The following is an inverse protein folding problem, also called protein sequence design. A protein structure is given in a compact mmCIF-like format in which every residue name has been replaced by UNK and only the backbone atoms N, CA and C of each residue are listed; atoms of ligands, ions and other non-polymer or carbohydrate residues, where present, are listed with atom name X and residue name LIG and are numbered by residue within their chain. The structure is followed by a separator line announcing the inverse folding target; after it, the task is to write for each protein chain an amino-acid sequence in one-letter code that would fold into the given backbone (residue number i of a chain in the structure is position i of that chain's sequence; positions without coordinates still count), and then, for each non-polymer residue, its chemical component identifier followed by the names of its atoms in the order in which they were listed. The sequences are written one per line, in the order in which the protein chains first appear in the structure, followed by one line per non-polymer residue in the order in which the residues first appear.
data_IF_591313783955
#
_entry.id   IF_591313783955
#
_cell.length_a   1.000
_cell.length_b   1.000
_cell.length_c   1.000
_cell.angle_alpha   90.00
_cell.angle_beta   90.00
_cell.angle_gamma   90.00
#
_symmetry.space_group_name_H-M   'P 1'
#
loop_
_entity.id
_entity.type
_entity.pdbx_description
1 polymer ?
#
# COMPACT_ATOMS: atom_id res chain seq x y z
N UNK A 1 -26.41 3.58 24.76
CA UNK A 1 -25.60 3.55 23.47
C UNK A 1 -26.22 4.49 22.34
N UNK A 2 -27.24 4.22 21.46
CA UNK A 2 -27.88 4.72 20.72
C UNK A 2 -28.35 6.06 20.76
N UNK A 3 -28.96 5.90 21.80
CA UNK A 3 -29.94 7.26 22.41
C UNK A 3 -28.62 8.59 23.34
N UNK A 4 -27.81 7.85 23.54
CA UNK A 4 -26.82 8.62 24.40
C UNK A 4 -25.75 9.38 22.70
N UNK A 5 -25.55 8.59 22.23
CA UNK A 5 -24.95 9.29 20.38
C UNK A 5 -26.31 10.06 19.87
N UNK A 6 -27.21 9.76 19.90
CA UNK A 6 -28.39 11.09 19.72
C UNK A 6 -27.77 12.36 20.43
N UNK A 7 -27.75 12.63 21.80
CA UNK A 7 -27.22 13.58 22.33
C UNK A 7 -25.84 13.82 22.15
N UNK A 8 -25.38 13.36 21.69
CA UNK A 8 -23.89 13.57 21.74
C UNK A 8 -23.51 14.66 20.36
N UNK A 9 -24.39 13.73 19.52
CA UNK A 9 -24.70 14.44 17.78
C UNK A 9 -24.89 15.91 17.85
N UNK A 10 -26.02 16.06 18.72
CA UNK A 10 -26.39 17.55 19.31
C UNK A 10 -26.07 18.19 19.98
N UNK A 11 -25.24 17.44 20.74
CA UNK A 11 -23.95 18.68 21.82
C UNK A 11 -22.62 19.37 20.81
N UNK A 12 -22.38 17.58 19.73
CA UNK A 12 -21.02 18.54 19.32
C UNK A 12 -21.65 19.66 17.77
N UNK A 13 -22.94 19.46 17.45
CA UNK A 13 -23.46 20.67 16.50
C UNK A 13 -23.57 22.14 17.41
N UNK A 14 -23.97 22.24 18.60
CA UNK A 14 -24.65 22.99 19.49
C UNK A 14 -22.68 23.76 19.58
N UNK A 15 -22.28 22.90 19.85
CA UNK A 15 -20.38 23.58 20.45
C UNK A 15 -19.60 23.60 19.26
N UNK A 16 -19.69 23.71 17.93
CA UNK A 16 -19.07 23.43 16.99
C UNK A 16 -18.08 22.98 16.69
N UNK A 17 -18.13 21.64 17.06
CA UNK A 17 -17.05 20.44 16.84
C UNK A 17 -17.82 19.87 15.72
N UNK A 18 -18.64 19.77 14.89
CA UNK A 18 -19.30 19.40 13.92
C UNK A 18 -20.45 19.98 13.23
N UNK A 19 -20.05 20.16 11.98
CA UNK A 19 -20.97 20.36 11.08
C UNK A 19 -22.41 20.13 11.37
N UNK A 20 -23.99 21.00 11.22
CA UNK A 20 -25.38 20.76 10.89
C UNK A 20 -25.22 20.06 9.84
N UNK A 21 -25.60 18.96 9.50
CA UNK A 21 -25.71 18.37 8.44
C UNK A 21 -26.81 18.79 7.18
N UNK A 22 -28.13 19.57 7.97
CA UNK A 22 -29.10 20.00 7.56
C UNK A 22 -28.63 21.02 6.77
N UNK A 23 -27.27 21.89 7.34
CA UNK A 23 -27.43 23.36 6.76
C UNK A 23 -25.82 23.32 6.26
N UNK A 24 -26.19 23.48 4.80
CA UNK A 24 -24.66 24.02 4.15
C UNK A 24 -24.13 25.00 4.29
N UNK A 25 -22.73 24.98 4.51
CA UNK A 25 -21.95 25.87 4.37
C UNK A 25 -20.66 25.92 3.53
N UNK A 26 -20.10 27.00 3.25
CA UNK A 26 -19.38 27.10 2.76
C UNK A 26 -17.89 26.32 3.14
N UNK A 27 -16.70 26.41 2.25
CA UNK A 27 -15.92 25.17 2.72
C UNK A 27 -14.58 26.03 3.23
N UNK A 28 -14.50 27.72 3.61
CA UNK A 28 -14.05 28.47 3.72
C UNK A 28 -14.30 28.43 5.63
N UNK A 29 -15.66 27.86 5.65
CA UNK A 29 -15.93 28.23 6.99
C UNK A 29 -16.21 26.94 7.41
N UNK A 30 -15.89 25.64 7.09
CA UNK A 30 -15.70 24.39 6.96
C UNK A 30 -14.71 23.90 8.77
N UNK A 31 -15.60 23.24 9.27
CA UNK A 31 -15.15 22.78 10.51
C UNK A 31 -14.06 21.56 10.51
N UNK A 32 -12.65 21.82 11.19
CA UNK A 32 -12.26 20.73 10.87
C UNK A 32 -12.52 19.59 12.14
N UNK A 33 -13.07 18.75 11.82
CA UNK A 33 -12.89 17.88 12.69
C UNK A 33 -11.79 17.16 13.72
N UNK A 34 -11.88 17.21 14.74
CA UNK A 34 -10.88 16.54 16.11
C UNK A 34 -11.64 15.26 16.70
N UNK A 35 -10.48 14.29 16.39
CA UNK A 35 -11.05 13.05 16.89
C UNK A 35 -10.74 13.05 18.79
N UNK A 36 -11.64 12.30 19.07
CA UNK A 36 -11.96 12.09 20.90
C UNK A 36 -12.06 10.71 21.07
N UNK A 37 -11.76 10.16 20.51
CA UNK A 37 -11.98 8.53 20.53
C UNK A 37 -10.55 8.15 21.48
N UNK A 38 -10.08 7.47 22.52
CA UNK A 38 -9.18 7.19 23.02
C UNK A 38 -8.65 5.78 22.68
N UNK A 39 -9.57 5.14 22.92
CA UNK A 39 -8.96 3.44 22.66
C UNK A 39 -9.36 3.53 20.59
N UNK A 40 -8.21 2.19 20.80
CA UNK A 40 -8.41 1.35 19.34
C UNK A 40 -9.32 1.42 18.46
N UNK A 41 -10.34 1.24 19.15
CA UNK A 41 -12.22 1.27 18.19
C UNK A 41 -12.68 2.05 19.59
N UNK A 42 -13.61 3.16 18.96
CA UNK A 42 -14.73 3.61 19.41
C UNK A 42 -15.75 2.73 20.09
N UNK A 43 -15.95 3.07 21.43
CA UNK A 43 -17.32 1.94 22.12
C UNK A 43 -18.65 2.08 21.40
N UNK A 44 -18.72 3.14 21.09
CA UNK A 44 -20.33 2.58 20.30
C UNK A 44 -20.04 1.27 18.60
N UNK A 45 -18.71 1.28 18.10
CA UNK A 45 -18.11 0.48 17.14
C UNK A 45 -18.15 -0.86 18.18
N UNK A 46 -17.30 -1.00 19.21
CA UNK A 46 -17.17 -2.05 19.50
C UNK A 46 -18.62 -3.29 20.11
N UNK A 47 -19.55 -2.31 20.90
CA UNK A 47 -20.96 -2.54 21.26
C UNK A 47 -21.63 -3.45 19.45
N UNK A 48 -21.36 -2.72 19.36
CA UNK A 48 -21.84 -2.41 17.57
C UNK A 48 -22.06 -4.10 17.37
N UNK A 49 -20.18 -4.44 16.99
CA UNK A 49 -19.74 -5.42 16.29
C UNK A 49 -19.74 -6.50 17.02
N UNK A 50 -20.24 -6.30 18.23
CA UNK A 50 -20.56 -7.55 19.22
C UNK A 50 -21.84 -8.28 18.91
N UNK A 51 -22.65 -6.89 18.78
CA UNK A 51 -24.40 -7.73 18.90
C UNK A 51 -24.24 -7.84 17.40
N UNK A 52 -23.53 -7.54 16.59
CA UNK A 52 -23.85 -8.41 14.92
C UNK A 52 -22.64 -9.46 14.71
N UNK A 53 -22.35 -9.56 15.96
CA UNK A 53 -21.56 -11.10 15.99
C UNK A 53 -20.16 -10.86 14.65
N UNK A 54 -19.57 -9.33 14.47
CA UNK A 54 -18.81 -8.91 13.32
C UNK A 54 -17.51 -8.48 14.60
N UNK A 55 -17.17 -9.34 14.96
CA UNK A 55 -16.34 -9.20 15.47
C UNK A 55 -15.12 -10.41 15.38
N UNK A 56 -13.89 -9.85 14.39
CA UNK A 56 -12.80 -10.55 14.11
C UNK A 56 -12.23 -11.46 15.13
N UNK A 57 -11.37 -12.46 14.63
CA UNK A 57 -11.07 -13.80 15.35
C UNK A 57 -9.92 -13.14 16.24
N UNK A 58 -9.10 -12.12 15.56
CA UNK A 58 -7.89 -11.70 16.28
C UNK A 58 -8.12 -10.43 16.71
N UNK A 59 -9.30 -10.20 17.36
CA UNK A 59 -10.08 -8.99 18.72
C UNK A 59 -10.20 -9.94 19.51
N UNK A 60 -10.53 -11.25 19.44
CA UNK A 60 -11.00 -12.29 20.99
C UNK A 60 -9.55 -12.43 21.91
N UNK A 61 -9.58 -13.41 22.59
CA UNK A 61 -8.87 -13.52 23.60
C UNK A 61 -8.10 -14.78 22.92
N UNK A 62 -6.60 -15.11 22.84
CA UNK A 62 -6.11 -15.77 22.51
C UNK A 62 -6.18 -17.58 22.92
N UNK A 63 -6.58 -17.69 24.45
CA UNK A 63 -7.00 -19.04 24.37
C UNK A 63 -8.57 -19.06 23.53
N UNK A 64 -9.46 -18.21 23.84
CA UNK A 64 -10.39 -18.53 23.30
C UNK A 64 -10.63 -18.77 21.50
N UNK A 65 -9.97 -18.88 20.83
CA UNK A 65 -9.71 -18.89 19.76
C UNK A 65 -9.59 -20.75 19.64
N UNK A 66 -9.07 -21.38 20.42
CA UNK A 66 -9.18 -22.73 20.49
C UNK A 66 -10.15 -23.49 20.82
N UNK A 67 -11.61 -22.27 20.85
CA UNK A 67 -12.84 -23.00 21.09
C UNK A 67 -13.70 -22.81 19.94
N UNK A 68 -15.16 -23.16 19.50
CA UNK A 68 -15.70 -22.87 18.46
C UNK A 68 -15.79 -21.40 18.41
N UNK A 69 -16.52 -20.96 17.01
CA UNK A 69 -17.12 -19.12 17.22
C UNK A 69 -18.04 -19.02 18.16
N UNK A 70 -18.65 -19.66 18.69
CA UNK A 70 -19.61 -19.31 19.70
C UNK A 70 -19.38 -19.14 21.18
N UNK A 71 -18.41 -19.61 21.77
CA UNK A 71 -17.45 -20.03 23.04
C UNK A 71 -15.96 -19.01 22.96
N UNK A 72 -15.91 -17.92 21.80
CA UNK A 72 -14.96 -17.24 21.65
C UNK A 72 -15.34 -15.77 22.55
N UNK A 73 -14.22 -15.43 23.28
CA UNK A 73 -14.55 -14.18 23.70
C UNK A 73 -14.12 -13.16 23.49
N UNK A 74 -14.64 -11.85 22.94
CA UNK A 74 -13.96 -11.09 22.80
C UNK A 74 -13.46 -9.98 23.68
N UNK A 75 -12.10 -9.34 23.43
CA UNK A 75 -10.98 -8.77 24.16
C UNK A 75 -11.22 -7.19 23.87
N UNK A 76 -12.24 -5.87 24.50
CA UNK A 76 -11.83 -4.61 23.98
C UNK A 76 -10.64 -4.32 23.95
N UNK A 77 -9.59 -4.63 24.98
CA UNK A 77 -8.33 -4.12 24.30
C UNK A 77 -8.13 -4.61 23.16
N UNK A 78 -8.17 -5.56 22.43
CA UNK A 78 -7.54 -5.74 20.86
C UNK A 78 -8.58 -5.42 19.89
N UNK A 79 -9.79 -4.91 20.41
CA UNK A 79 -10.86 -4.36 19.26
C UNK A 79 -9.77 -3.33 18.38
N UNK A 80 -9.77 -3.35 17.16
CA UNK A 80 -9.63 -1.73 16.57
C UNK A 80 -10.82 -1.51 15.39
N UNK A 81 -10.61 -0.25 15.45
CA UNK A 81 -11.65 -0.23 14.37
C UNK A 81 -11.37 0.13 12.74
N UNK A 82 -13.01 -1.04 12.89
CA UNK A 82 -13.03 -1.60 11.29
C UNK A 82 -13.30 0.08 10.10
N UNK A 83 -12.39 -0.54 9.03
CA UNK A 83 -12.52 0.30 7.67
C UNK A 83 -14.56 0.45 7.43
N UNK A 84 -14.75 1.38 7.21
CA UNK A 84 -15.99 1.79 6.59
C UNK A 84 -16.57 2.34 5.63
N UNK A 85 -16.48 2.27 4.25
CA UNK A 85 -16.94 3.00 3.18
C UNK A 85 -17.82 3.74 3.86
N UNK A 86 -17.64 5.36 3.25
CA UNK A 86 -18.95 6.47 2.78
C UNK A 86 -19.58 5.81 1.84
N UNK A 87 -20.43 5.33 1.93
CA UNK A 87 -22.11 4.75 1.78
C UNK A 87 -23.24 5.58 1.98
N UNK A 88 -23.93 6.03 0.97
CA UNK A 88 -25.25 6.65 0.84
C UNK A 88 -25.96 6.14 2.39
N UNK A 89 -26.50 6.70 3.32
CA UNK A 89 -27.57 6.55 4.52
C UNK A 89 -26.34 5.86 5.39
N UNK A 90 -24.92 5.98 5.42
CA UNK A 90 -23.60 5.79 6.59
C UNK A 90 -23.93 6.98 7.54
N UNK A 91 -24.23 6.82 9.07
CA UNK A 91 -24.15 7.72 9.88
C UNK A 91 -23.28 8.42 9.95
N UNK A 92 -23.03 10.16 9.53
CA UNK A 92 -21.62 10.87 10.02
C UNK A 92 -21.11 10.49 10.85
N UNK A 93 -19.49 10.37 11.09
CA UNK A 93 -18.98 10.28 12.14
C UNK A 93 -18.86 11.36 13.44
N UNK A 94 -18.74 10.96 14.70
CA UNK A 94 -18.91 12.01 15.18
C UNK A 94 -17.34 11.95 15.73
N UNK A 95 -16.99 13.09 16.74
CA UNK A 95 -15.60 13.80 17.16
C UNK A 95 -15.21 12.11 18.30
N UNK A 96 -16.22 11.22 19.06
CA UNK A 96 -16.00 10.16 19.49
C UNK A 96 -15.90 9.17 18.78
N UNK A 97 -15.77 8.79 17.53
CA UNK A 97 -15.76 7.70 16.92
C UNK A 97 -14.47 8.32 15.99
N UNK A 98 -13.63 9.16 15.88
CA UNK A 98 -12.60 9.10 15.20
C UNK A 98 -11.26 8.70 16.40
N UNK A 99 -10.06 8.62 15.94
CA UNK A 99 -8.91 8.86 16.88
C UNK A 99 -7.83 9.72 16.90
N UNK A 100 -7.63 10.11 17.71
CA UNK A 100 -6.72 11.30 17.32
C UNK A 100 -5.20 10.68 17.04
N UNK A 101 -4.50 11.76 16.90
CA UNK A 101 -3.23 11.52 16.44
C UNK A 101 -2.12 10.31 17.02
N UNK A 102 -2.46 11.06 18.72
CA UNK A 102 -1.37 9.49 19.54
C UNK A 102 -2.31 8.45 19.54
N UNK A 103 -3.37 7.95 19.23
CA UNK A 103 -3.97 6.96 19.45
C UNK A 103 -4.04 6.35 18.06
N UNK A 104 -4.15 6.77 16.88
CA UNK A 104 -3.79 6.34 15.38
C UNK A 104 -2.38 5.37 15.45
N UNK A 105 -1.43 6.33 15.66
CA UNK A 105 0.23 5.94 16.19
C UNK A 105 -0.19 4.85 16.73
N UNK A 106 -0.47 4.89 18.49
CA UNK A 106 -0.71 3.82 19.30
C UNK A 106 -1.24 2.25 18.37
N UNK A 107 -2.63 2.53 17.64
CA UNK A 107 -2.88 1.16 16.84
C UNK A 107 -2.07 1.04 15.97
N UNK A 108 -1.43 1.49 15.30
CA UNK A 108 -0.34 1.02 14.56
C UNK A 108 0.65 0.24 15.37
N UNK A 109 1.36 0.92 16.21
CA UNK A 109 2.08 0.37 16.95
C UNK A 109 1.59 -1.07 17.49
N UNK A 110 0.73 -1.09 18.04
CA UNK A 110 -0.12 -2.57 18.19
C UNK A 110 -0.59 -3.51 17.19
N UNK A 111 -0.57 -3.22 16.50
CA UNK A 111 -0.82 -3.78 14.69
C UNK A 111 0.53 -4.35 14.42
N UNK A 112 1.29 -3.92 14.20
CA UNK A 112 2.81 -3.94 13.84
C UNK A 112 3.91 -4.42 15.26
N UNK A 113 3.73 -4.12 16.20
CA UNK A 113 4.63 -4.71 17.02
C UNK A 113 4.10 -5.60 17.89
N UNK A 114 2.38 -5.60 18.38
CA UNK A 114 2.35 -6.73 19.63
C UNK A 114 1.71 -7.75 18.39
N UNK A 115 0.96 -7.07 17.47
CA UNK A 115 -0.25 -8.55 17.05
C UNK A 115 0.50 -9.17 15.22
N UNK A 116 1.83 -8.71 15.29
CA UNK A 116 2.55 -10.10 14.32
C UNK A 116 3.57 -10.04 15.21
N UNK A 117 4.07 -9.75 16.47
CA UNK A 117 4.41 -10.94 17.05
C UNK A 117 3.94 -12.36 17.79
N UNK A 118 2.60 -11.84 17.92
CA UNK A 118 1.86 -13.17 18.09
C UNK A 118 1.54 -14.03 16.93
N UNK A 119 1.36 -13.49 15.82
CA UNK A 119 0.66 -14.24 14.94
C UNK A 119 1.33 -14.57 13.26
N UNK A 120 1.22 -15.16 12.60
CA UNK A 120 1.94 -15.09 11.07
C UNK A 120 1.59 -14.06 10.22
N UNK A 121 2.39 -13.85 9.51
CA UNK A 121 1.63 -12.25 8.61
C UNK A 121 0.26 -12.78 7.90
N UNK A 122 0.38 -13.98 7.27
CA UNK A 122 -0.46 -14.71 6.56
C UNK A 122 -1.92 -14.53 7.40
N UNK A 123 -1.74 -14.87 8.71
CA UNK A 123 -3.05 -14.96 9.46
C UNK A 123 -3.67 -13.83 9.99
N UNK A 124 -2.80 -12.87 9.78
CA UNK A 124 -3.47 -11.80 10.48
C UNK A 124 -3.24 -10.22 8.88
N UNK A 125 -2.86 -10.65 8.19
CA UNK A 125 -2.80 -9.59 6.64
C UNK A 125 -3.93 -8.87 6.43
N UNK A 126 -5.14 -9.50 6.15
CA UNK A 126 -6.56 -9.10 5.83
C UNK A 126 -6.80 -8.38 7.08
N UNK A 127 -6.52 -8.44 8.16
CA UNK A 127 -7.39 -7.87 9.37
C UNK A 127 -6.67 -6.75 9.48
N UNK A 128 -4.85 -6.94 9.13
CA UNK A 128 -3.91 -5.49 9.12
C UNK A 128 -4.14 -4.60 8.12
N UNK A 129 -4.42 -4.97 6.76
CA UNK A 129 -5.16 -4.29 5.91
C UNK A 129 -6.10 -3.64 5.94
N UNK A 130 -7.14 -3.95 6.87
CA UNK A 130 -8.61 -3.79 6.86
C UNK A 130 -8.13 -1.87 8.18
N UNK A 131 -7.55 -2.34 9.25
CA UNK A 131 -7.25 -1.42 10.14
C UNK A 131 -6.44 -0.55 9.67
N UNK A 132 -4.97 -0.94 8.83
CA UNK A 132 -4.27 0.54 8.86
C UNK A 132 -4.88 1.06 7.45
N UNK A 133 -5.92 0.70 6.50
CA UNK A 133 -6.95 1.31 6.34
C UNK A 133 -8.14 2.14 6.62
N UNK A 134 -8.43 1.86 8.03
CA UNK A 134 -9.28 2.81 9.20
C UNK A 134 -8.74 4.15 9.76
N UNK A 135 -7.33 3.87 9.95
CA UNK A 135 -6.30 4.27 10.41
C UNK A 135 -6.17 5.91 9.91
N UNK A 136 -5.79 5.50 8.29
CA UNK A 136 -5.41 6.48 7.32
C UNK A 136 -6.54 7.24 6.87
N UNK A 137 -8.10 6.45 6.72
CA UNK A 137 -9.41 7.25 7.09
C UNK A 137 -9.25 8.23 8.02
N UNK A 138 -9.18 7.51 9.14
CA UNK A 138 -9.47 8.87 10.35
C UNK A 138 -8.71 9.84 10.27
N UNK A 139 -7.42 9.56 9.88
CA UNK A 139 -6.02 10.75 9.48
C UNK A 139 -7.04 12.09 8.34
N UNK A 140 -7.52 11.17 7.22
CA UNK A 140 -8.09 11.88 5.84
C UNK A 140 -9.30 12.70 6.82
N UNK A 141 -10.21 12.16 7.32
CA UNK A 141 -11.09 13.41 8.12
C UNK A 141 -10.75 14.26 8.75
N UNK A 142 -9.98 13.85 9.81
CA UNK A 142 -9.46 15.57 10.28
C UNK A 142 -8.55 16.07 9.95
N UNK A 143 -8.66 15.83 8.90
CA UNK A 143 -7.25 16.84 8.09
C UNK A 143 -5.98 17.23 9.16
N UNK A 144 -5.22 17.23 9.63
CA UNK A 144 -4.39 17.44 10.40
C UNK A 144 -3.65 18.22 9.91
N UNK A 145 -3.01 19.41 10.64
CA UNK A 145 -2.27 20.39 10.16
C UNK A 145 -1.30 20.99 11.31
N UNK A 146 -1.37 20.74 12.49
CA UNK A 146 -0.63 20.98 13.62
C UNK A 146 0.99 20.07 13.14
N UNK A 147 1.68 20.68 13.56
CA UNK A 147 3.51 20.35 12.94
C UNK A 147 3.90 18.99 13.72
N UNK A 148 3.42 18.60 14.96
CA UNK A 148 3.35 17.42 16.09
C UNK A 148 2.35 16.36 15.62
N UNK A 149 1.39 16.98 15.14
CA UNK A 149 -0.15 15.31 14.45
C UNK A 149 0.32 15.37 12.98
N UNK A 150 1.00 16.18 12.38
CA UNK A 150 1.43 16.27 11.16
C UNK A 150 2.70 14.83 10.97
N UNK A 151 3.61 15.46 11.80
CA UNK A 151 4.64 14.25 11.98
C UNK A 151 4.30 12.94 12.06
N UNK A 152 3.77 12.74 13.73
CA UNK A 152 2.86 11.08 13.39
C UNK A 152 1.94 10.87 12.14
N UNK A 153 1.18 11.20 11.49
CA UNK A 153 1.07 11.11 10.25
C UNK A 153 1.59 10.76 9.54
N UNK A 154 2.94 11.47 9.38
CA UNK A 154 3.55 11.02 8.06
C UNK A 154 4.27 9.91 8.71
N UNK A 155 4.54 9.70 10.00
CA UNK A 155 5.28 8.20 10.39
C UNK A 155 4.43 7.09 10.40
N UNK A 156 2.58 7.33 9.87
CA UNK A 156 1.93 6.63 10.60
C UNK A 156 2.31 6.10 8.87
N UNK A 157 1.76 6.89 7.84
CA UNK A 157 1.50 6.50 6.69
C UNK A 157 2.88 5.58 6.00
N UNK A 158 3.89 6.10 6.61
CA UNK A 158 5.42 5.46 6.05
C UNK A 158 5.62 4.19 6.48
N UNK A 159 5.28 3.97 7.88
CA UNK A 159 5.05 2.35 8.23
C UNK A 159 3.89 1.52 7.54
N UNK A 160 3.26 2.23 7.36
CA UNK A 160 1.91 1.69 6.64
C UNK A 160 2.30 1.23 5.00
N UNK A 161 3.11 1.95 4.14
CA UNK A 161 3.47 1.58 2.85
C UNK A 161 4.45 0.46 3.01
N UNK A 162 5.85 0.90 4.33
CA UNK A 162 6.51 -0.61 4.56
C UNK A 162 5.79 -1.56 4.66
N UNK A 163 4.72 -2.30 5.51
CA UNK A 163 3.62 -3.11 5.86
C UNK A 163 3.16 -3.80 4.46
N UNK A 164 2.48 -2.96 3.69
CA UNK A 164 1.97 -3.34 2.30
C UNK A 164 3.39 -3.71 1.40
N UNK A 165 4.23 -3.44 1.28
CA UNK A 165 5.33 -3.17 0.51
C UNK A 165 5.82 -5.20 0.89
N UNK A 166 6.04 -4.87 2.24
CA UNK A 166 6.72 -6.48 2.86
C UNK A 166 5.53 -7.44 2.76
N UNK A 167 4.19 -7.57 2.97
CA UNK A 167 3.15 -8.06 2.68
C UNK A 167 2.73 -8.60 1.22
N UNK A 168 3.20 -8.01 0.38
CA UNK A 168 3.08 -8.23 -1.18
C UNK A 168 3.86 -9.34 -1.54
N UNK A 169 5.38 -9.28 -1.12
CA UNK A 169 6.44 -10.06 -1.02
C UNK A 169 6.17 -11.30 -0.32
N UNK A 170 5.69 -11.29 1.14
CA UNK A 170 5.46 -12.43 1.92
C UNK A 170 4.48 -13.47 1.69
N UNK A 171 2.81 -12.75 1.25
CA UNK A 171 1.90 -13.14 0.33
C UNK A 171 2.24 -14.09 -1.15
N UNK A 172 3.05 -13.67 -2.02
CA UNK A 172 2.89 -14.55 -2.83
C UNK A 172 3.92 -15.78 -3.03
N UNK A 173 4.61 -16.16 -1.72
CA UNK A 173 4.78 -17.41 -1.54
C UNK A 173 4.06 -18.87 -1.67
N UNK A 174 4.51 -19.76 -2.23
CA UNK A 174 3.36 -20.84 -2.69
C UNK A 174 2.70 -21.54 -1.64
N UNK A 175 3.28 -21.23 -0.45
CA UNK A 175 2.72 -21.76 1.31
C UNK A 175 1.34 -21.23 1.28
N UNK A 176 0.89 -19.89 0.83
CA UNK A 176 -0.21 -19.00 0.80
C UNK A 176 -1.37 -19.45 0.32
N UNK A 177 -2.18 -20.32 1.14
CA UNK A 177 -3.53 -20.82 0.77
C UNK A 177 -4.56 -19.94 1.54
N UNK A 178 -4.07 -18.64 1.70
CA UNK A 178 -5.12 -17.71 2.05
C UNK A 178 -6.35 -17.63 1.39
N UNK A 179 -7.48 -18.21 1.42
CA UNK A 179 -7.99 -17.86 0.27
C UNK A 179 -9.12 -16.34 0.00
N UNK A 180 -8.85 -15.76 0.79
CA UNK A 180 -9.12 -13.36 0.99
C UNK A 180 -8.35 -13.17 0.88
N UNK A 181 -6.83 -13.23 0.82
CA UNK A 181 -6.30 -12.35 0.03
C UNK A 181 -6.30 -11.48 -1.13
N UNK A 182 -6.11 -10.73 -1.52
CA UNK A 182 -5.95 -10.02 -2.89
C UNK A 182 -4.90 -8.97 -2.93
N UNK A 183 -4.04 -9.49 -3.98
CA UNK A 183 -2.84 -8.53 -3.85
C UNK A 183 -2.82 -7.17 -5.09
N UNK A 184 -4.42 -7.37 -5.48
CA UNK A 184 -4.86 -5.82 -6.35
C UNK A 184 -5.31 -5.10 -5.10
N UNK A 185 -5.83 -5.51 -4.19
CA UNK A 185 -6.07 -4.61 -3.16
C UNK A 185 -5.41 -4.42 -2.24
N UNK A 186 -4.14 -5.03 -2.20
CA UNK A 186 -3.04 -4.24 -1.33
C UNK A 186 -2.31 -3.56 -1.55
N UNK A 187 -2.06 -3.91 -3.32
CA UNK A 187 -1.02 -2.61 -4.25
C UNK A 187 -2.08 -1.60 -4.49
N UNK A 188 -3.62 -1.56 -4.32
CA UNK A 188 -4.44 -0.23 -4.34
C UNK A 188 -4.37 0.57 -2.59
N UNK A 189 -4.49 -0.43 -1.75
CA UNK A 189 -3.95 0.65 -0.72
C UNK A 189 -2.70 0.94 -0.83
N UNK A 190 -1.83 0.07 -1.32
CA UNK A 190 -0.12 0.97 -1.10
C UNK A 190 -0.36 2.36 -1.81
N UNK A 191 -0.53 1.95 -2.96
CA UNK A 191 -0.22 3.46 -3.78
C UNK A 191 -1.33 4.72 -3.32
N UNK A 192 -2.45 4.66 -2.74
CA UNK A 192 -3.20 5.43 -2.15
C UNK A 192 -2.43 6.10 -0.91
N UNK A 193 -1.29 5.36 -0.34
CA UNK A 193 -1.32 5.76 0.98
C UNK A 193 -0.14 6.54 0.16
N UNK A 194 0.68 5.95 -0.44
CA UNK A 194 2.20 6.60 -1.00
C UNK A 194 1.56 8.22 -1.99
N UNK A 195 0.39 8.11 -2.51
CA UNK A 195 -0.27 9.45 -2.79
C UNK A 195 -0.40 10.70 -1.55
N UNK A 196 -1.14 10.13 -0.72
CA UNK A 196 -1.18 10.81 0.46
C UNK A 196 -0.40 11.19 1.34
N UNK A 197 1.20 10.92 1.08
CA UNK A 197 2.30 10.46 1.88
C UNK A 197 3.18 11.74 0.94
N UNK A 198 2.63 11.85 -0.47
CA UNK A 198 3.43 12.58 -1.59
C UNK A 198 2.86 13.84 -0.75
N UNK A 199 1.33 14.20 -0.82
CA UNK A 199 0.90 15.39 -0.69
C UNK A 199 1.64 15.87 1.10
N UNK A 200 1.51 15.24 2.28
CA UNK A 200 2.31 15.51 2.68
C UNK A 200 3.72 15.84 3.11
N UNK A 201 4.45 15.18 2.26
CA UNK A 201 5.73 16.45 1.88
C UNK A 201 5.92 17.08 1.35
N UNK A 202 4.71 17.26 0.31
CA UNK A 202 4.96 18.33 -0.54
C UNK A 202 4.00 19.45 0.51
N UNK A 203 3.32 19.46 1.31
CA UNK A 203 2.28 20.62 2.29
C UNK A 203 3.54 21.02 3.38
N UNK A 204 4.23 19.63 3.62
CA UNK A 204 5.37 20.02 4.65
C UNK A 204 6.59 20.83 4.12
N UNK A 205 6.71 20.79 2.89
CA UNK A 205 7.96 22.18 2.82
C UNK A 205 7.80 23.11 3.12
N UNK A 206 9.17 23.50 3.41
CA UNK A 206 9.36 24.86 4.55
C UNK A 206 8.93 24.71 5.32
N UNK A 207 8.39 23.82 6.13
CA UNK A 207 7.66 23.72 7.48
C UNK A 207 8.86 23.25 8.41
N UNK A 208 8.18 23.08 9.78
CA UNK A 208 9.09 22.89 10.81
C UNK A 208 9.91 21.40 11.10
N UNK A 209 8.86 20.76 10.45
CA UNK A 209 9.05 19.26 10.00
C UNK A 209 9.81 18.92 8.91
N UNK A 210 10.88 18.02 8.57
CA UNK A 210 10.61 17.42 7.12
C UNK A 210 11.03 15.89 7.40
N UNK A 211 10.65 14.97 7.02
CA UNK A 211 10.94 13.37 7.45
C UNK A 211 12.33 13.27 6.72
N UNK A 212 13.01 12.55 8.06
CA UNK A 212 14.41 11.75 7.24
C UNK A 212 14.31 10.87 5.91
N UNK A 213 12.94 10.09 5.95
CA UNK A 213 12.82 8.94 5.28
C UNK A 213 12.16 9.58 3.90
N UNK A 214 12.18 10.58 3.70
CA UNK A 214 11.41 11.08 2.58
C UNK A 214 12.10 10.70 1.10
N UNK A 215 13.22 10.03 0.69
CA UNK A 215 14.02 9.93 -0.10
C UNK A 215 14.14 8.64 0.02
N UNK A 216 13.39 7.28 0.88
CA UNK A 216 12.90 5.62 1.18
C UNK A 216 11.85 5.95 0.39
N UNK A 217 10.59 6.90 0.47
CA UNK A 217 9.37 6.25 -0.07
C UNK A 217 9.42 7.15 -1.31
N UNK A 218 10.24 8.18 -1.85
CA UNK A 218 10.42 8.82 -3.40
C UNK A 218 11.33 7.62 -4.27
N UNK A 219 12.27 7.06 -3.44
CA UNK A 219 12.57 5.58 -4.44
C UNK A 219 11.65 4.43 -4.38
N UNK A 220 10.49 4.14 -3.63
CA UNK A 220 9.58 3.56 -3.88
C UNK A 220 8.91 4.06 -5.29
N UNK A 221 8.25 5.43 -5.24
CA UNK A 221 7.90 5.74 -6.36
C UNK A 221 8.40 5.87 -7.84
N UNK A 222 9.80 5.99 -7.83
CA UNK A 222 10.24 5.70 -9.08
C UNK A 222 10.27 4.37 -9.26
N UNK A 223 10.35 3.64 -8.63
CA UNK A 223 10.23 2.07 -9.24
C UNK A 223 9.18 1.22 -9.84
N UNK A 224 8.17 2.49 -8.70
CA UNK A 224 6.75 1.86 -9.47
C UNK A 224 6.14 2.45 -10.73
N UNK A 225 6.94 3.81 -10.61
CA UNK A 225 6.40 4.07 -11.96
C UNK A 225 6.47 3.41 -13.39
N UNK A 226 7.51 1.96 -13.63
CA UNK A 226 7.41 1.15 -13.92
C UNK A 226 5.90 0.76 -14.65
N UNK A 227 5.29 0.47 -13.56
CA UNK A 227 3.75 -0.10 -13.59
C UNK A 227 2.82 1.19 -14.21
N UNK A 228 2.98 2.25 -14.63
CA UNK A 228 2.06 3.36 -14.67
C UNK A 228 1.94 3.20 -16.74
N UNK A 229 1.52 3.31 -17.38
CA UNK A 229 0.96 2.88 -18.55
C UNK A 229 1.91 4.19 -19.10
N UNK A 230 2.24 5.31 -18.99
CA UNK A 230 2.65 6.45 -19.18
C UNK A 230 3.71 6.74 -18.51
N UNK A 231 4.63 6.76 -17.98
CA UNK A 231 5.70 7.06 -17.17
C UNK A 231 6.02 8.66 -17.37
N UNK A 232 6.13 9.47 -15.84
CA UNK A 232 6.51 10.85 -16.30
C UNK A 232 7.30 11.15 -14.97
N UNK A 233 8.69 10.61 -14.95
CA UNK A 233 9.33 10.17 -13.84
C UNK A 233 9.77 11.93 -13.97
N UNK A 234 10.34 12.08 -15.01
CA UNK A 234 11.18 13.73 -14.89
C UNK A 234 10.35 14.63 -14.85
N UNK A 235 9.03 14.52 -14.66
CA UNK A 235 8.06 15.56 -14.07
C UNK A 235 7.90 15.58 -12.66
N UNK A 236 8.09 14.99 -12.27
CA UNK A 236 8.35 14.57 -10.54
C UNK A 236 9.20 14.95 -9.90
N UNK A 237 10.25 14.06 -10.58
CA UNK A 237 12.23 14.22 -10.09
C UNK A 237 11.99 15.66 -10.30
N UNK A 238 12.04 16.41 -10.79
CA UNK A 238 11.94 18.03 -11.18
C UNK A 238 11.67 18.68 -10.03
N UNK A 239 10.06 18.35 -9.67
CA UNK A 239 9.37 18.86 -8.69
C UNK A 239 10.35 18.85 -7.14
N UNK A 240 11.02 17.53 -6.81
CA UNK A 240 11.76 17.81 -6.47
C UNK A 240 13.05 18.22 -5.33
N UNK A 241 13.48 18.43 -3.94
CA UNK A 241 14.48 19.01 -3.53
C UNK A 241 15.83 18.28 -3.89
N UNK A 242 16.97 19.65 -4.29
CA UNK A 242 18.13 18.84 -4.93
C UNK A 242 18.69 17.67 -3.87
N UNK A 243 18.95 17.84 -2.84
CA UNK A 243 18.85 16.91 -1.22
C UNK A 243 17.89 15.41 -1.34
N UNK A 244 17.01 15.75 -2.18
CA UNK A 244 16.56 14.30 -1.91
C UNK A 244 16.48 13.30 -3.81
N UNK A 245 16.28 14.40 -4.37
CA UNK A 245 17.35 13.58 -6.14
C UNK A 245 18.62 13.06 -5.89
N UNK A 246 19.50 13.57 -5.01
CA UNK A 246 20.69 13.17 -4.71
C UNK A 246 20.72 11.98 -3.86
N UNK A 247 19.81 11.73 -3.19
CA UNK A 247 20.46 10.71 -1.99
C UNK A 247 20.70 9.41 -2.71
N UNK A 248 21.00 8.62 -2.01
CA UNK A 248 22.14 7.39 -2.97
C UNK A 248 20.72 6.81 -2.79
N UNK A 249 19.33 6.57 -2.44
CA UNK A 249 18.52 5.27 -2.70
C UNK A 249 17.50 5.97 -3.51
N UNK A 250 17.07 7.07 -3.71
CA UNK A 250 16.93 7.75 -5.21
C UNK A 250 17.48 7.36 -6.01
N UNK A 251 18.50 7.68 -6.24
CA UNK A 251 19.29 7.49 -7.56
C UNK A 251 19.69 5.60 -7.66
N UNK A 252 19.68 4.70 -6.67
CA UNK A 252 19.49 3.25 -6.55
C UNK A 252 17.89 3.08 -7.31
N UNK A 253 17.52 3.40 -7.06
CA UNK A 253 15.97 3.20 -7.66
C UNK A 253 15.60 3.78 -8.93
N UNK A 254 16.65 4.73 -9.73
CA UNK A 254 16.88 5.10 -10.74
C UNK A 254 17.48 4.31 -11.67
N UNK A 255 18.59 3.36 -11.17
CA UNK A 255 18.97 2.68 -11.85
C UNK A 255 18.27 1.05 -12.44
N UNK A 256 17.50 0.85 -11.01
CA UNK A 256 16.83 -0.27 -11.02
C UNK A 256 15.53 -0.08 -12.24
N UNK A 257 14.77 1.12 -12.23
CA UNK A 257 13.77 1.75 -13.18
C UNK A 257 14.28 1.51 -14.44
N UNK A 258 16.12 2.10 -14.71
CA UNK A 258 16.05 2.11 -16.18
C UNK A 258 16.93 1.08 -16.75
N UNK A 259 16.88 0.29 -15.77
CA UNK A 259 17.31 -1.24 -16.23
C UNK A 259 15.60 -2.03 -16.52
N UNK A 260 14.51 -1.69 -15.92
CA UNK A 260 13.38 -2.13 -16.01
C UNK A 260 12.66 -1.54 -17.15
N UNK A 261 12.98 -0.81 -17.45
CA UNK A 261 12.33 0.64 -18.82
C UNK A 261 12.11 -0.54 -19.96
N UNK A 262 11.08 -0.35 -20.48
CA UNK A 262 10.85 -0.93 -22.19
C UNK A 262 11.54 0.49 -23.18
N UNK A 263 12.20 0.24 -23.61
CA UNK A 263 12.54 0.75 -25.10
C UNK A 263 11.27 1.40 -26.00
N UNK A 264 10.48 0.05 -25.87
CA UNK A 264 8.77 0.53 -26.68
C UNK A 264 7.85 1.06 -25.54
N UNK A 265 8.01 1.50 -24.42
CA UNK A 265 7.14 2.18 -23.29
C UNK A 265 6.84 3.78 -23.98
N UNK A 266 5.85 4.19 -24.12
CA UNK A 266 5.55 5.36 -24.21
C UNK A 266 5.93 6.16 -22.74
N UNK A 267 6.81 7.48 -23.12
CA UNK A 267 7.08 8.05 -21.73
C UNK A 267 6.47 9.64 -21.97
N UNK A 268 6.22 10.43 -20.88
CA UNK A 268 6.57 11.88 -20.84
C UNK A 268 4.99 12.22 -20.73
N UNK A 269 4.27 13.59 -20.86
CA UNK A 269 3.30 14.11 -20.28
C UNK A 269 2.84 14.83 -22.13
N UNK A 270 3.87 14.86 -23.18
CA UNK A 270 3.86 15.71 -23.93
C UNK A 270 3.28 14.75 -25.16
N UNK A 271 2.32 15.29 -26.41
CA UNK A 271 1.64 14.80 -27.58
C UNK A 271 2.50 14.84 -28.90
N UNK A 272 2.90 14.06 -29.65
CA UNK A 272 3.03 12.46 -29.54
C UNK A 272 3.86 12.19 -28.34
N UNK A 273 3.46 10.97 -27.50
CA UNK A 273 4.27 10.26 -27.05
C UNK A 273 5.41 9.91 -27.02
N UNK A 274 6.86 10.35 -26.36
CA UNK A 274 8.20 9.86 -26.25
C UNK A 274 8.48 8.71 -26.13
N UNK A 275 9.43 7.75 -26.91
CA UNK A 275 9.82 6.45 -26.60
C UNK A 275 11.26 7.14 -25.78
N UNK A 276 11.80 6.34 -24.59
CA UNK A 276 12.77 6.53 -23.73
C UNK A 276 13.91 5.79 -25.07
N UNK A 277 14.85 7.14 -24.59
CA UNK A 277 16.26 6.99 -26.03
C UNK A 277 16.98 6.25 -25.21
N UNK A 278 17.10 5.93 -23.54
CA UNK A 278 18.12 5.55 -22.88
C UNK A 278 17.52 3.95 -22.43
N UNK A 279 16.71 3.29 -22.51
CA UNK A 279 16.02 1.92 -22.76
C UNK A 279 16.70 1.05 -22.85
N UNK A 280 17.64 0.31 -22.44
CA UNK A 280 18.30 -0.81 -23.10
C UNK A 280 17.65 -1.97 -23.59
N UNK A 281 16.91 -2.16 -23.08
CA UNK A 281 15.86 -3.65 -23.23
C UNK A 281 16.63 -4.66 -22.73
N UNK A 282 17.79 -4.87 -21.89
CA UNK A 282 18.44 -5.39 -20.85
C UNK A 282 17.71 -5.52 -19.87
N UNK A 283 16.73 -6.57 -19.62
CA UNK A 283 16.20 -7.64 -18.25
C UNK A 283 16.71 -8.30 -17.63
N UNK A 284 18.51 -8.34 -18.47
CA UNK A 284 19.15 -9.38 -17.48
C UNK A 284 20.06 -8.53 -16.55
N UNK A 285 19.98 -7.19 -16.68
CA UNK A 285 20.76 -5.98 -15.86
C UNK A 285 19.54 -6.11 -14.62
N UNK A 286 18.01 -5.75 -15.19
CA UNK A 286 17.45 -5.89 -14.20
C UNK A 286 17.30 -6.73 -13.14
N UNK A 287 17.07 -7.92 -13.11
CA UNK A 287 17.36 -9.60 -12.25
C UNK A 287 18.93 -9.59 -11.62
N UNK A 288 19.77 -9.04 -12.40
CA UNK A 288 21.43 -8.63 -11.52
C UNK A 288 21.27 -7.45 -10.72
N UNK A 289 20.61 -6.44 -10.73
CA UNK A 289 20.60 -5.20 -10.01
C UNK A 289 19.76 -5.95 -8.41
N UNK A 290 18.55 -6.91 -8.65
CA UNK A 290 17.40 -7.31 -7.73
C UNK A 290 18.48 -8.38 -6.75
N UNK A 291 19.68 -9.00 -7.58
CA UNK A 291 20.42 -9.93 -6.71
C UNK A 291 21.64 -9.64 -6.16
N UNK A 292 21.82 -7.96 -6.32
CA UNK A 292 23.02 -6.88 -5.45
C UNK A 292 21.96 -7.18 -4.17
N UNK A 293 23.81 -7.05 -3.44
CA UNK A 293 23.47 -6.66 -1.99
C UNK A 293 23.34 -5.34 -1.96
N UNK A 294 23.52 -4.32 -2.98
CA UNK A 294 23.76 -3.16 -2.70
C UNK A 294 22.16 -2.18 -2.31
N UNK A 295 20.97 -3.37 -2.53
CA UNK A 295 19.81 -2.33 -2.26
C UNK A 295 18.94 -3.16 -1.19
N UNK A 296 18.43 -2.25 -0.23
CA UNK A 296 17.46 -2.36 0.58
C UNK A 296 16.97 -3.90 0.49
N UNK A 297 16.06 -4.68 1.16
CA UNK A 297 15.00 -5.44 0.85
C UNK A 297 13.60 -4.97 0.53
N UNK A 298 13.49 -4.05 1.71
CA UNK A 298 11.56 -3.07 0.95
C UNK A 298 12.26 -2.62 -0.59
N UNK A 299 13.28 -2.37 -1.04
CA UNK A 299 13.64 -1.49 -2.30
C UNK A 299 13.59 -3.09 -3.32
N UNK A 300 13.78 -3.91 -3.43
CA UNK A 300 14.52 -5.10 -3.90
C UNK A 300 12.81 -5.30 -3.98
N UNK A 301 11.58 -6.12 -2.83
CA UNK A 301 10.66 -5.82 -2.93
C UNK A 301 9.55 -5.20 -3.60
N UNK A 302 10.02 -3.88 -3.48
CA UNK A 302 9.03 -2.80 -4.25
C UNK A 302 9.47 -3.23 -5.86
N UNK A 303 10.77 -3.78 -6.17
CA UNK A 303 10.82 -3.54 -7.55
C UNK A 303 9.97 -5.08 -8.17
N UNK A 304 10.16 -6.03 -7.38
CA UNK A 304 9.33 -7.25 -7.62
C UNK A 304 8.17 -7.01 -7.89
N UNK A 305 7.03 -6.58 -7.42
CA UNK A 305 6.13 -6.11 -8.22
C UNK A 305 5.64 -5.66 -9.12
N UNK A 306 6.84 -5.05 -10.06
CA UNK A 306 7.34 -5.12 -11.22
C UNK A 306 7.62 -6.12 -11.83
N UNK A 307 7.93 -6.95 -11.49
CA UNK A 307 8.92 -8.43 -12.06
C UNK A 307 7.47 -9.14 -13.21
N UNK A 308 6.24 -8.92 -12.95
CA UNK A 308 5.48 -9.27 -13.74
C UNK A 308 5.20 -8.52 -15.36
N UNK A 309 5.64 -7.55 -15.12
CA UNK A 309 5.16 -6.68 -16.90
C UNK A 309 6.58 -6.89 -17.36
N UNK A 310 7.97 -6.81 -16.35
CA UNK A 310 9.12 -6.82 -17.06
C UNK A 310 9.07 -8.83 -17.59
N UNK A 311 8.84 -9.83 -17.29
CA UNK A 311 8.30 -10.98 -17.66
C UNK A 311 7.29 -11.27 -19.31
N UNK A 312 6.07 -10.71 -19.06
CA UNK A 312 5.16 -10.67 -20.02
C UNK A 312 6.28 -9.87 -21.26
N UNK A 313 6.74 -8.71 -20.90
CA UNK A 313 7.51 -7.80 -22.19
C UNK A 313 8.03 -9.07 -22.81
N UNK A 314 9.31 -9.96 -22.22
CA UNK A 314 10.42 -10.67 -22.26
C UNK A 314 9.72 -11.53 -23.23
N UNK A 315 8.59 -12.46 -22.81
CA UNK A 315 7.84 -13.10 -23.62
C UNK A 315 6.90 -12.93 -24.60
N UNK A 316 6.32 -11.73 -24.86
CA UNK A 316 5.93 -10.61 -25.78
C UNK A 316 6.87 -10.54 -26.64
N UNK A 317 8.14 -10.34 -27.18
CA UNK A 317 9.27 -10.47 -27.54
C UNK A 317 9.77 -11.59 -28.05
N UNK A 318 9.77 -12.70 -27.29
CA UNK A 318 10.19 -13.53 -27.58
C UNK A 318 9.14 -14.32 -28.65
N UNK A 319 8.34 -14.14 -28.58
CA UNK A 319 7.13 -15.31 -29.37
C UNK A 319 6.97 -13.90 -31.02
N UNK A 320 7.21 -12.39 -30.88
CA UNK A 320 7.29 -11.89 -31.78
C UNK A 320 8.69 -12.44 -32.78
N UNK A 321 9.43 -12.54 -31.69
CA UNK A 321 11.21 -12.96 -32.61
C UNK A 321 10.86 -13.74 -33.28
N UNK A 322 10.03 -15.33 -32.76
CA UNK A 322 10.23 -16.18 -33.67
C UNK A 322 9.01 -16.56 -34.83
N UNK A 323 8.22 -15.92 -34.63
CA UNK A 323 6.94 -15.81 -35.91
C UNK A 323 7.61 -15.50 -37.19
N UNK A 324 8.97 -14.77 -36.65
CA UNK A 324 9.46 -14.01 -38.07
C UNK A 324 10.16 -15.43 -38.86
N UNK A 325 10.37 -16.60 -38.28
CA UNK A 325 11.38 -17.40 -38.70
C UNK A 325 11.00 -18.31 -39.44
N UNK A 326 9.35 -18.46 -39.87
CA UNK A 326 8.59 -19.10 -41.01
C UNK A 326 8.28 -20.88 -40.18
N UNK A 327 8.41 -21.83 -40.90
CA UNK A 327 7.99 -23.09 -40.09
C UNK A 327 8.51 -23.68 -39.27
N UNK A 328 10.16 -23.35 -39.77
CA UNK A 328 10.95 -23.68 -38.23
C UNK A 328 10.80 -23.51 -36.78
N UNK A 329 10.16 -24.17 -35.61
CA UNK A 329 10.47 -24.10 -34.70
C UNK A 329 11.71 -24.07 -33.82
N UNK A 330 11.92 -23.27 -33.39
CA UNK A 330 13.40 -23.93 -32.70
C UNK A 330 13.09 -24.72 -31.01
N UNK A 331 13.90 -25.14 -31.42
CA UNK A 331 14.06 -26.42 -30.40
C UNK A 331 14.96 -26.12 -29.19
N UNK A 332 15.96 -25.03 -29.26
CA UNK A 332 16.93 -24.70 -28.72
C UNK A 332 17.12 -24.28 -27.79
N UNK A 333 16.26 -24.40 -26.37
CA UNK A 333 15.76 -23.56 -25.52
C UNK A 333 15.57 -24.36 -24.42
N UNK A 334 16.14 -24.32 -23.60
CA UNK A 334 15.66 -24.78 -21.96
C UNK A 334 15.02 -24.25 -20.72
N UNK A 335 14.11 -25.22 -20.21
CA UNK A 335 13.72 -24.56 -19.16
C UNK A 335 14.48 -23.65 -18.65
N UNK A 336 15.54 -24.33 -18.10
CA UNK A 336 17.05 -23.48 -17.42
C UNK A 336 17.45 -22.38 -18.12
N UNK A 337 17.70 -22.18 -19.08
CA UNK A 337 17.93 -20.83 -19.97
C UNK A 337 16.91 -19.86 -19.78
N UNK A 338 15.50 -20.38 -19.74
CA UNK A 338 14.24 -19.66 -19.95
C UNK A 338 14.10 -19.36 -18.31
N UNK A 339 14.27 -19.92 -17.27
CA UNK A 339 14.05 -19.44 -16.26
C UNK A 339 15.36 -18.05 -15.47
N UNK A 340 16.33 -18.29 -16.15
CA UNK A 340 17.47 -17.36 -15.95
C UNK A 340 17.12 -15.89 -16.64
N UNK A 341 16.17 -16.00 -17.75
CA UNK A 341 16.23 -15.03 -18.81
C UNK A 341 15.09 -13.89 -17.65
N UNK A 342 14.00 -15.13 -17.10
CA UNK A 342 12.59 -14.33 -16.52
C UNK A 342 12.83 -14.00 -14.90
N UNK A 343 14.50 -14.14 -14.35
CA UNK A 343 14.41 -14.50 -13.37
C UNK A 343 13.52 -15.08 -12.43
N UNK A 344 13.35 -16.25 -12.43
CA UNK A 344 12.57 -17.39 -12.05
C UNK A 344 13.14 -18.43 -11.45
N UNK A 345 13.17 -19.05 -10.18
CA UNK A 345 14.32 -19.97 -9.20
C UNK A 345 13.31 -21.14 -9.71
N UNK A 346 11.66 -21.18 -9.37
CA UNK A 346 11.46 -22.30 -10.08
C UNK A 346 11.03 -22.94 -11.57
N UNK A 347 11.66 -24.11 -11.56
CA UNK A 347 10.96 -24.78 -13.06
C UNK A 347 9.71 -24.91 -13.28
N UNK A 348 8.79 -24.68 -12.49
CA UNK A 348 7.47 -25.12 -12.39
C UNK A 348 7.06 -24.41 -12.68
N UNK A 349 7.14 -22.68 -11.90
CA UNK A 349 6.51 -21.41 -12.51
C UNK A 349 7.56 -20.99 -13.67
N UNK A 350 8.28 -21.03 -14.36
CA UNK A 350 8.67 -20.97 -15.40
C UNK A 350 7.86 -22.09 -16.68
N UNK A 351 7.70 -22.88 -16.32
CA UNK A 351 7.26 -24.51 -17.49
C UNK A 351 5.51 -23.66 -17.41
N UNK A 352 4.70 -23.07 -16.08
CA UNK A 352 3.29 -22.67 -16.33
C UNK A 352 3.07 -21.63 -16.70
N UNK A 353 3.99 -20.43 -16.66
CA UNK A 353 4.15 -19.10 -17.53
C UNK A 353 4.23 -19.35 -19.32
N UNK A 354 5.32 -20.19 -19.12
CA UNK A 354 5.31 -20.32 -20.57
C UNK A 354 4.66 -21.10 -21.29
N UNK A 355 3.76 -22.26 -20.72
CA UNK A 355 2.48 -22.60 -21.46
C UNK A 355 1.66 -21.82 -21.54
N UNK A 356 1.49 -20.74 -20.38
CA UNK A 356 0.02 -19.61 -20.74
C UNK A 356 0.63 -18.32 -21.84
N UNK A 357 1.99 -18.64 -22.12
CA UNK A 357 1.55 -17.66 -23.75
C UNK A 357 2.06 -18.53 -24.70
N UNK A 358 1.88 -19.81 -25.21
CA UNK A 358 1.72 -20.58 -26.27
C UNK A 358 2.96 -21.61 -25.88
N UNK A 359 3.67 -21.57 -25.69
CA UNK A 359 5.02 -21.91 -25.60
C UNK A 359 4.50 -23.96 -25.25
N UNK A 360 5.23 -24.64 -26.29
CA UNK A 360 4.83 -26.35 -26.13
C UNK A 360 6.15 -26.64 -25.59
N UNK A 361 6.31 -26.93 -24.20
CA UNK A 361 7.31 -27.93 -22.93
C UNK A 361 7.29 -29.38 -23.23
#
# INVERSE_FOLDING_TARGET
LREQREKMRRNYIATGKMQDPEKPRSLKDAITLVGECRDMCPEFERVQRIVQNDVHAHENEPLSLLFGRSARVFDEYRMVKKFRRSAAGNEEQLPSDLRPPTVLKQTLDYLFCSLLSDFKLKDVQTFIWDRTRAVRNDFSIQQVTRDEDVKIAIECFEQIVRFHILSMHEMSGDDNDASDYSWAQDYEQMDKTLLSLDAYYSDNRGKSYQSPHEAEFRAYQVILCMKTPVPNIEDHISTWPFHIVNDKRVRKAVDIYNAGLKGTKKIGPLQPPRKPSFARDDWADFWSELNSDAYSFLMVATAEICAMPIRDMVLKSFVRGFKQGGKKRPEDWTLEEMGKILGLDDLRQVRALCVTYGFKI
#
